data_IF_932999237273
#
_entry.id   IF_932999237273
#
_cell.length_a   1.000
_cell.length_b   1.000
_cell.length_c   1.000
_cell.angle_alpha   90.00
_cell.angle_beta   90.00
_cell.angle_gamma   90.00
#
_symmetry.space_group_name_H-M   'P 1'
#
loop_
_entity.id
_entity.type
_entity.pdbx_description
1 polymer ?
#
# COMPACT_ATOMS: atom_id res chain seq x y z
N UNK A 1 7.17 47.45 -48.16
CA UNK A 1 6.81 47.49 -49.43
C UNK A 1 5.45 47.07 -49.61
N UNK A 2 4.15 47.99 -49.89
CA UNK A 2 3.15 48.31 -50.01
C UNK A 2 2.44 48.19 -50.73
N UNK A 3 1.48 46.91 -51.52
CA UNK A 3 1.08 46.79 -52.47
C UNK A 3 -0.66 46.84 -52.44
N UNK A 4 -1.25 48.04 -52.96
CA UNK A 4 -2.57 48.36 -53.27
C UNK A 4 -2.68 48.18 -54.48
N UNK A 5 -4.02 47.48 -54.31
CA UNK A 5 -4.98 47.08 -55.69
C UNK A 5 -6.52 47.20 -55.66
N UNK A 6 -7.30 48.59 -55.96
CA UNK A 6 -8.67 48.48 -56.18
C UNK A 6 -8.27 47.83 -57.20
N UNK A 7 -9.89 48.19 -58.36
CA UNK A 7 -11.02 48.03 -58.26
C UNK A 7 -11.85 46.91 -58.86
N UNK A 8 -13.10 46.38 -58.94
CA UNK A 8 -14.50 46.36 -59.88
C UNK A 8 -15.16 45.75 -59.16
N UNK A 9 -16.41 46.04 -59.01
CA UNK A 9 -18.03 46.00 -58.79
C UNK A 9 -18.58 44.72 -60.01
N UNK A 10 -19.42 43.61 -59.61
CA UNK A 10 -20.95 43.94 -60.18
C UNK A 10 -21.38 41.96 -60.07
N UNK A 11 -22.44 42.13 -59.54
CA UNK A 11 -23.36 41.13 -60.04
C UNK A 11 -23.89 39.85 -59.39
N UNK A 12 -24.96 39.79 -59.01
CA UNK A 12 -25.95 38.40 -59.44
C UNK A 12 -25.60 37.47 -58.43
N UNK A 13 -26.24 37.34 -57.58
CA UNK A 13 -27.61 36.71 -57.10
C UNK A 13 -27.14 34.69 -56.88
N UNK A 14 -27.57 34.41 -55.84
CA UNK A 14 -28.49 33.13 -55.29
C UNK A 14 -28.34 32.91 -54.28
N UNK A 15 -29.29 33.46 -53.26
CA UNK A 15 -29.74 33.07 -51.97
C UNK A 15 -29.96 31.56 -51.43
N UNK A 16 -29.27 30.82 -51.60
CA UNK A 16 -29.42 29.22 -51.34
C UNK A 16 -29.90 29.02 -49.62
N UNK A 17 -31.29 28.96 -49.13
CA UNK A 17 -31.68 29.15 -47.96
C UNK A 17 -31.11 28.08 -47.34
N UNK A 18 -29.74 27.78 -47.24
CA UNK A 18 -29.62 26.51 -46.73
C UNK A 18 -30.58 26.34 -45.18
N UNK A 19 -31.66 25.39 -44.78
CA UNK A 19 -32.48 24.71 -43.99
C UNK A 19 -31.53 24.25 -43.01
N UNK A 20 -31.03 24.54 -41.83
CA UNK A 20 -30.09 24.41 -41.05
C UNK A 20 -31.42 23.67 -40.15
N UNK A 21 -31.18 22.49 -40.82
CA UNK A 21 -32.10 21.22 -39.39
C UNK A 21 -31.03 21.33 -38.31
N UNK A 22 -31.62 22.03 -36.74
CA UNK A 22 -30.82 22.09 -35.67
C UNK A 22 -31.13 20.70 -36.05
N UNK A 23 -29.92 19.89 -35.91
CA UNK A 23 -29.93 18.61 -34.93
C UNK A 23 -29.64 18.95 -33.43
N UNK A 24 -30.87 18.67 -32.73
CA UNK A 24 -30.44 18.66 -31.66
C UNK A 24 -28.96 17.49 -30.80
N UNK A 25 -28.59 17.91 -30.99
CA UNK A 25 -27.53 17.43 -30.01
C UNK A 25 -27.82 17.38 -28.85
N UNK A 26 -29.01 16.38 -28.23
CA UNK A 26 -29.09 15.80 -26.88
C UNK A 26 -27.35 15.47 -26.52
N UNK A 27 -26.75 15.87 -26.11
CA UNK A 27 -25.64 14.73 -25.25
C UNK A 27 -26.43 14.19 -24.20
N UNK A 28 -25.98 13.14 -24.60
CA UNK A 28 -26.74 12.08 -23.29
C UNK A 28 -25.73 12.43 -22.38
N UNK A 29 -25.89 13.59 -21.04
CA UNK A 29 -24.87 13.37 -20.53
C UNK A 29 -25.10 12.23 -19.71
N UNK A 30 -24.16 11.35 -19.13
CA UNK A 30 -23.61 9.86 -19.15
C UNK A 30 -23.97 10.38 -17.66
N UNK A 31 -25.48 10.15 -16.83
CA UNK A 31 -25.62 10.22 -15.71
C UNK A 31 -24.65 9.58 -14.44
N UNK A 32 -24.28 10.84 -14.37
CA UNK A 32 -22.70 10.68 -13.09
C UNK A 32 -22.81 10.27 -11.64
N UNK A 33 -22.64 8.73 -11.46
CA UNK A 33 -22.45 8.33 -10.21
C UNK A 33 -21.71 8.71 -8.82
N UNK A 34 -22.30 8.73 -8.30
CA UNK A 34 -20.98 9.28 -6.76
C UNK A 34 -21.01 8.22 -6.12
N UNK A 35 -20.06 8.06 -5.18
CA UNK A 35 -19.53 7.19 -4.33
C UNK A 35 -20.12 8.16 -2.95
N UNK A 36 -19.60 9.42 -3.11
CA UNK A 36 -19.89 10.17 -2.32
C UNK A 36 -20.33 11.36 -2.42
N UNK A 37 -21.32 11.98 -2.42
CA UNK A 37 -21.54 13.57 -2.62
C UNK A 37 -22.18 14.23 -1.26
N UNK A 38 -21.69 15.77 -1.49
CA UNK A 38 -21.90 16.31 0.12
C UNK A 38 -21.37 16.11 1.18
N UNK A 39 -20.81 14.75 1.35
CA UNK A 39 -20.06 14.45 2.44
C UNK A 39 -21.16 12.79 2.65
N UNK A 40 -22.14 12.70 2.06
CA UNK A 40 -22.95 11.91 2.70
C UNK A 40 -22.47 10.28 1.57
N UNK A 41 -22.68 9.47 1.61
CA UNK A 41 -22.10 8.35 0.94
C UNK A 41 -23.38 7.92 0.06
N UNK A 42 -23.35 8.16 -1.10
CA UNK A 42 -24.19 7.37 -2.15
C UNK A 42 -23.82 5.60 -2.50
N UNK A 43 -22.83 5.01 -1.85
CA UNK A 43 -22.43 3.73 -2.04
C UNK A 43 -22.12 3.15 -1.21
N UNK A 44 -22.35 1.84 -0.86
CA UNK A 44 -22.62 0.36 0.04
C UNK A 44 -21.26 -0.32 -0.07
N UNK A 45 -20.43 -0.67 0.45
CA UNK A 45 -19.12 -1.29 0.32
C UNK A 45 -19.76 -2.89 0.91
N UNK A 46 -19.78 -3.79 -0.23
CA UNK A 46 -20.27 -5.18 -0.10
C UNK A 46 -19.20 -6.37 -0.07
N UNK A 47 -19.30 -6.84 1.07
CA UNK A 47 -18.24 -7.81 1.28
C UNK A 47 -18.49 -8.86 1.96
N UNK A 48 -18.30 -10.43 1.33
CA UNK A 48 -18.53 -11.65 2.60
C UNK A 48 -18.19 -11.55 3.40
N UNK A 49 -18.16 -11.18 4.69
CA UNK A 49 -17.72 -11.21 6.06
C UNK A 49 -16.41 -12.46 6.68
N UNK A 50 -15.41 -12.83 6.32
CA UNK A 50 -14.27 -13.83 7.35
C UNK A 50 -13.42 -13.15 8.42
N UNK A 51 -14.14 -14.23 9.34
CA UNK A 51 -13.09 -14.10 10.00
C UNK A 51 -11.28 -13.23 10.08
N UNK A 52 -10.45 -12.49 10.16
CA UNK A 52 -9.36 -12.40 10.09
C UNK A 52 -9.04 -12.05 8.10
N UNK A 53 -9.90 -11.94 7.43
CA UNK A 53 -9.76 -12.56 5.89
C UNK A 53 -9.42 -11.09 5.12
N UNK A 54 -8.66 -11.09 4.30
CA UNK A 54 -7.96 -9.69 3.65
C UNK A 54 -9.18 -9.21 2.74
N UNK A 55 -10.24 -9.63 2.57
CA UNK A 55 -11.29 -8.98 2.09
C UNK A 55 -12.05 -8.56 2.91
N UNK A 56 -12.41 -8.97 4.18
CA UNK A 56 -12.79 -8.11 5.51
C UNK A 56 -11.81 -6.79 5.49
N UNK A 57 -10.49 -7.18 5.68
CA UNK A 57 -9.51 -5.51 6.00
C UNK A 57 -9.69 -5.00 4.88
N UNK A 58 -9.66 -5.01 3.11
CA UNK A 58 -10.07 -4.47 2.38
C UNK A 58 -11.17 -3.20 2.04
N UNK A 59 -12.32 -4.19 2.79
CA UNK A 59 -13.27 -3.37 2.82
C UNK A 59 -13.60 -2.20 4.13
N UNK A 60 -12.64 -2.62 5.18
CA UNK A 60 -12.42 -1.79 6.67
C UNK A 60 -11.73 -0.50 5.94
N UNK A 61 -10.51 -0.81 4.83
CA UNK A 61 -9.40 0.45 4.28
C UNK A 61 -9.96 1.18 3.96
N UNK A 62 -10.89 0.72 2.66
CA UNK A 62 -11.87 1.48 1.67
C UNK A 62 -13.18 2.70 2.78
N UNK A 63 -13.22 1.65 3.55
CA UNK A 63 -14.67 2.70 4.09
C UNK A 63 -13.70 3.68 5.07
N UNK A 64 -12.69 2.97 5.86
CA UNK A 64 -11.53 4.19 6.13
C UNK A 64 -11.03 5.95 5.38
N UNK A 65 -10.39 4.93 4.30
CA UNK A 65 -9.63 6.40 3.56
C UNK A 65 -11.01 6.61 2.50
N UNK A 66 -11.88 6.70 2.48
CA UNK A 66 -13.22 7.06 1.45
C UNK A 66 -13.61 8.23 3.01
N UNK A 67 -13.61 7.98 3.99
CA UNK A 67 -14.24 8.68 5.17
C UNK A 67 -13.32 9.95 5.40
N UNK A 68 -11.71 9.44 5.53
CA UNK A 68 -10.62 10.28 5.67
C UNK A 68 -10.63 11.46 4.07
N UNK A 69 -11.09 10.99 3.33
CA UNK A 69 -11.21 11.62 2.27
C UNK A 69 -12.08 12.70 1.47
N UNK A 70 -13.37 12.14 2.43
CA UNK A 70 -14.53 12.94 1.96
C UNK A 70 -15.66 13.30 3.19
N UNK A 71 -15.08 12.78 4.40
CA UNK A 71 -16.40 13.07 5.59
C UNK A 71 -17.00 11.85 5.84
N UNK A 72 -17.45 11.46 4.10
CA UNK A 72 -18.92 10.52 4.11
C UNK A 72 -17.79 9.02 4.16
N UNK A 73 -18.58 8.44 5.33
CA UNK A 73 -18.32 6.97 5.82
C UNK A 73 -19.39 6.09 5.09
N UNK A 74 -18.90 5.52 4.05
CA UNK A 74 -19.67 4.09 3.39
C UNK A 74 -20.02 3.23 4.49
N UNK A 75 -21.42 2.29 4.56
CA UNK A 75 -21.81 1.53 5.17
C UNK A 75 -20.99 -0.20 4.50
N UNK A 76 -20.87 -0.86 5.42
CA UNK A 76 -20.20 -2.49 5.17
C UNK A 76 -21.00 -3.37 4.93
N UNK A 77 -21.55 -4.12 4.38
CA UNK A 77 -22.64 -4.76 4.32
C UNK A 77 -22.50 -6.54 3.69
N UNK A 78 -23.16 -7.23 3.81
CA UNK A 78 -23.17 -8.69 3.26
C UNK A 78 -23.63 -8.71 1.75
N UNK A 79 -23.53 -9.50 1.10
CA UNK A 79 -23.83 -9.78 0.12
C UNK A 79 -25.41 -9.90 -0.36
N UNK A 80 -25.78 -10.82 1.16
CA UNK A 80 -27.35 -10.90 1.13
C UNK A 80 -28.50 -9.03 1.57
N UNK A 81 -27.53 -8.49 2.20
CA UNK A 81 -28.12 -7.23 2.68
C UNK A 81 -28.46 -6.55 1.46
N UNK A 82 -28.32 -6.77 0.41
CA UNK A 82 -28.12 -5.63 -1.06
C UNK A 82 -29.57 -5.42 -1.75
N UNK A 83 -30.49 -6.46 -1.30
CA UNK A 83 -32.05 -6.53 -1.79
C UNK A 83 -32.52 -5.22 -0.68
N UNK A 84 -32.44 -4.95 0.04
CA UNK A 84 -32.77 -3.77 0.80
C UNK A 84 -32.08 -2.53 0.48
N UNK A 85 -31.29 -2.05 0.13
CA UNK A 85 -30.58 -1.14 -0.09
C UNK A 85 -31.47 -0.12 -1.41
N UNK A 86 -31.40 1.69 -1.28
CA UNK A 86 -31.80 2.09 -2.34
C UNK A 86 -31.41 1.73 -3.71
N UNK A 87 -31.86 1.86 -4.50
CA UNK A 87 -31.37 1.56 -6.25
C UNK A 87 -31.09 2.52 -6.71
N UNK A 88 -30.89 3.79 -6.26
CA UNK A 88 -30.20 4.54 -6.57
C UNK A 88 -28.82 4.73 -5.66
N UNK A 89 -28.49 3.68 -5.26
CA UNK A 89 -26.29 4.24 -4.39
C UNK A 89 -25.95 2.86 -4.99
N UNK A 90 -25.04 3.61 -5.37
CA UNK A 90 -23.85 2.55 -6.03
C UNK A 90 -23.20 1.51 -5.44
N UNK A 91 -22.94 0.50 -5.83
CA UNK A 91 -22.32 -0.93 -4.68
C UNK A 91 -20.47 -0.97 -5.16
N UNK A 92 -20.03 -0.93 -3.99
CA UNK A 92 -18.66 -1.64 -4.13
C UNK A 92 -18.32 -2.67 -3.74
N UNK A 93 -18.16 -3.88 -4.53
CA UNK A 93 -18.00 -5.30 -4.64
C UNK A 93 -16.67 -5.84 -4.33
N UNK A 94 -16.63 -6.06 -3.22
CA UNK A 94 -15.00 -6.35 -2.66
C UNK A 94 -15.06 -7.79 -2.53
N UNK A 95 -13.50 -8.57 -3.45
CA UNK A 95 -13.45 -9.85 -3.21
C UNK A 95 -13.59 -10.90 -4.62
N UNK A 96 -13.06 -11.41 -5.15
CA UNK A 96 -13.21 -12.71 -6.12
C UNK A 96 -14.44 -13.40 -5.96
N UNK A 97 -14.47 -14.08 -7.54
CA UNK A 97 -15.80 -15.02 -7.58
C UNK A 97 -15.85 -16.01 -6.72
N UNK A 98 -15.18 -16.80 -6.02
CA UNK A 98 -15.17 -17.97 -4.75
C UNK A 98 -15.69 -17.04 -3.60
N UNK A 99 -15.08 -15.85 -2.91
CA UNK A 99 -15.31 -15.58 -2.13
C UNK A 99 -16.80 -14.14 -1.92
N UNK A 100 -17.05 -13.95 -2.97
CA UNK A 100 -18.43 -12.68 -2.85
C UNK A 100 -19.14 -13.08 -4.06
N UNK A 101 -20.58 -13.65 -3.51
CA UNK A 101 -21.23 -14.10 -4.52
C UNK A 101 -22.15 -13.34 -5.82
N UNK A 102 -21.91 -12.34 -5.22
CA UNK A 102 -22.23 -11.15 -6.60
C UNK A 102 -21.27 -11.11 -7.78
N UNK A 103 -19.88 -11.32 -7.36
CA UNK A 103 -19.35 -11.35 -8.18
C UNK A 103 -18.69 -12.49 -9.02
N UNK A 104 -19.38 -13.87 -8.38
CA UNK A 104 -19.38 -14.92 -9.28
C UNK A 104 -20.61 -14.58 -9.77
N UNK A 105 -21.73 -13.76 -9.79
CA UNK A 105 -22.89 -13.29 -10.76
C UNK A 105 -22.46 -12.79 -12.04
N UNK A 106 -21.31 -11.77 -11.60
CA UNK A 106 -21.22 -10.79 -12.49
C UNK A 106 -20.40 -11.56 -13.97
N UNK A 107 -19.63 -12.34 -13.00
CA UNK A 107 -18.76 -13.17 -13.80
C UNK A 107 -19.23 -14.30 -14.96
N UNK A 108 -20.64 -14.84 -13.98
CA UNK A 108 -21.38 -15.82 -14.61
C UNK A 108 -22.45 -14.99 -16.19
N UNK A 109 -22.46 -13.75 -16.11
CA UNK A 109 -23.18 -13.05 -16.82
C UNK A 109 -22.38 -12.64 -17.82
N UNK A 110 -21.01 -12.42 -17.85
CA UNK A 110 -19.68 -12.52 -19.08
C UNK A 110 -19.10 -11.12 -19.32
N UNK A 111 -19.80 -10.19 -18.20
CA UNK A 111 -19.09 -8.78 -17.39
C UNK A 111 -17.58 -8.71 -16.71
N UNK A 112 -17.17 -10.07 -16.49
CA UNK A 112 -15.57 -9.83 -16.07
C UNK A 112 -15.31 -11.42 -15.94
N UNK A 113 -14.13 -11.29 -16.47
CA UNK A 113 -13.00 -12.70 -16.64
C UNK A 113 -12.12 -12.49 -15.58
N UNK A 114 -12.01 -13.50 -15.02
CA UNK A 114 -10.99 -14.24 -14.22
C UNK A 114 -10.00 -14.96 -14.72
N UNK A 115 -10.22 -15.18 -15.57
CA UNK A 115 -9.77 -16.37 -16.34
C UNK A 115 -7.96 -16.52 -16.46
N UNK A 116 -7.59 -17.20 -16.17
CA UNK A 116 -5.31 -16.71 -16.09
C UNK A 116 -5.21 -15.87 -15.19
N UNK A 117 -5.68 -15.01 -14.87
CA UNK A 117 -5.11 -13.87 -13.68
C UNK A 117 -4.46 -14.55 -12.72
N UNK A 118 -3.28 -14.19 -12.61
CA UNK A 118 -2.25 -14.87 -11.70
C UNK A 118 -2.71 -15.07 -10.15
N UNK A 119 -1.85 -15.49 -9.56
CA UNK A 119 -2.00 -14.98 -7.86
C UNK A 119 -1.47 -13.75 -7.54
N UNK A 120 -2.10 -13.33 -6.60
CA UNK A 120 -2.16 -11.59 -5.98
C UNK A 120 -2.63 -10.79 -6.97
N UNK A 121 -3.02 -11.33 -8.53
CA UNK A 121 -3.65 -10.42 -9.57
C UNK A 121 -5.32 -9.79 -9.26
N UNK A 122 -5.45 -8.64 -9.80
CA UNK A 122 -6.58 -8.03 -9.75
C UNK A 122 -7.35 -7.65 -10.50
N UNK A 123 -8.69 -7.19 -10.50
CA UNK A 123 -9.31 -6.59 -11.55
C UNK A 123 -10.51 -5.79 -11.20
N UNK A 124 -9.85 -3.62 -11.48
CA UNK A 124 -10.66 -3.11 -11.08
C UNK A 124 -11.69 -2.93 -12.38
N UNK A 125 -13.62 -3.28 -12.05
CA UNK A 125 -13.98 -2.91 -13.31
C UNK A 125 -15.45 -2.48 -12.46
N UNK A 126 -16.19 -1.15 -13.56
CA UNK A 126 -17.34 -0.06 -13.62
C UNK A 126 -18.36 -1.04 -14.11
N UNK A 127 -19.22 -1.55 -13.20
CA UNK A 127 -19.82 -2.33 -14.01
C UNK A 127 -21.82 -1.74 -13.80
N UNK A 128 -22.95 -2.65 -14.48
CA UNK A 128 -24.11 -2.41 -14.23
C UNK A 128 -24.82 -3.53 -13.81
N UNK A 129 -24.58 -3.85 -12.76
CA UNK A 129 -25.84 -4.65 -11.92
C UNK A 129 -27.42 -4.30 -11.45
N UNK A 130 -27.99 -5.24 -11.85
CA UNK A 130 -29.57 -4.84 -11.38
C UNK A 130 -30.03 -3.61 -11.54
N UNK A 131 -29.58 -2.99 -12.01
CA UNK A 131 -30.19 -1.64 -12.60
C UNK A 131 -29.22 -0.52 -11.82
N UNK A 132 -28.21 -0.80 -10.77
CA UNK A 132 -27.39 -0.20 -9.88
C UNK A 132 -25.84 0.05 -10.82
N UNK A 133 -24.92 1.27 -10.59
CA UNK A 133 -23.70 1.24 -10.89
C UNK A 133 -23.24 0.96 -9.56
N UNK A 134 -21.71 -0.06 -10.00
CA UNK A 134 -20.87 -1.13 -9.27
C UNK A 134 -19.99 -0.84 -9.60
N UNK A 135 -19.18 -1.34 -8.76
CA UNK A 135 -17.41 -1.32 -8.43
C UNK A 135 -16.85 -2.37 -8.53
N UNK A 136 -16.44 -3.40 -9.15
CA UNK A 136 -15.80 -4.61 -8.58
C UNK A 136 -14.55 -4.38 -8.18
N UNK A 137 -14.31 -4.69 -6.68
CA UNK A 137 -12.69 -4.82 -6.52
C UNK A 137 -12.36 -5.89 -6.14
N UNK A 138 -12.27 -7.26 -7.48
CA UNK A 138 -11.78 -8.61 -7.26
C UNK A 138 -10.16 -9.14 -7.53
N UNK A 139 -10.16 -9.55 -6.44
CA UNK A 139 -8.71 -10.30 -6.69
C UNK A 139 -8.99 -12.04 -7.13
N UNK A 140 -7.78 -12.30 -8.21
CA UNK A 140 -7.50 -13.97 -7.68
C UNK A 140 -7.73 -14.87 -6.55
N UNK A 141 -7.23 -14.19 -5.53
CA UNK A 141 -7.27 -14.36 -4.14
C UNK A 141 -7.30 -13.28 -3.45
N UNK A 142 -7.35 -13.57 -1.99
CA UNK A 142 -7.66 -12.28 -0.91
C UNK A 142 -6.55 -11.34 -0.91
N UNK A 143 -5.31 -11.74 -1.62
CA UNK A 143 -3.73 -11.02 -1.20
C UNK A 143 -4.42 -9.91 -2.63
N UNK A 144 -4.56 -10.41 -3.68
CA UNK A 144 -4.81 -9.81 -4.98
C UNK A 144 -6.24 -8.83 -4.93
N UNK A 145 -6.94 -9.29 -3.76
CA UNK A 145 -8.15 -8.77 -3.13
C UNK A 145 -8.14 -6.90 -2.60
N UNK A 146 -7.20 -7.42 -1.99
CA UNK A 146 -6.55 -6.31 -0.81
C UNK A 146 -5.69 -5.08 -1.45
N UNK A 147 -4.70 -6.00 -2.50
CA UNK A 147 -4.05 -4.96 -3.36
C UNK A 147 -4.49 -4.25 -4.07
N UNK A 148 -5.95 -5.01 -5.13
CA UNK A 148 -6.94 -3.98 -5.99
C UNK A 148 -7.39 -3.07 -5.10
N UNK A 149 -8.07 -2.86 -3.39
CA UNK A 149 -8.52 -1.80 -2.67
C UNK A 149 -7.27 -0.94 -2.51
N UNK A 150 -6.45 -1.06 -2.23
CA UNK A 150 -4.97 -0.10 -2.38
C UNK A 150 -4.91 0.71 -3.67
N UNK A 151 -4.82 0.16 -4.75
CA UNK A 151 -4.41 0.39 -6.03
C UNK A 151 -5.99 0.97 -6.57
N UNK A 152 -7.13 0.86 -5.81
CA UNK A 152 -8.17 2.41 -6.23
C UNK A 152 -7.74 3.58 -5.51
N UNK A 153 -7.49 3.12 -4.17
CA UNK A 153 -7.30 4.23 -3.33
C UNK A 153 -6.24 5.36 -3.84
N UNK A 154 -5.51 4.18 -4.46
CA UNK A 154 -4.14 4.91 -4.79
C UNK A 154 -4.67 6.04 -6.10
N UNK A 155 -5.71 5.85 -7.10
CA UNK A 155 -6.33 6.27 -7.97
C UNK A 155 -7.16 7.45 -7.49
N UNK A 156 -7.42 7.29 -6.59
CA UNK A 156 -8.10 8.73 -5.88
C UNK A 156 -7.06 9.47 -5.42
N UNK A 157 -5.88 9.26 -5.84
CA UNK A 157 -4.56 10.41 -4.99
C UNK A 157 -4.14 10.48 -3.64
N UNK A 158 -4.23 8.93 -3.18
CA UNK A 158 -3.48 8.67 -2.03
C UNK A 158 -2.27 8.01 -2.10
N UNK A 159 -1.40 8.31 -1.23
CA UNK A 159 -0.12 7.81 -1.81
C UNK A 159 0.59 7.39 -0.63
N UNK A 160 0.49 5.67 -0.81
CA UNK A 160 1.39 5.02 0.28
C UNK A 160 3.08 5.07 0.15
N UNK A 161 3.66 5.07 1.82
CA UNK A 161 4.61 4.88 1.40
C UNK A 161 5.35 4.24 2.57
N UNK A 162 6.51 3.98 3.10
CA UNK A 162 6.78 2.79 3.81
C UNK A 162 6.76 3.38 5.39
N UNK A 163 6.94 4.81 5.43
CA UNK A 163 6.89 5.31 6.98
C UNK A 163 5.63 5.87 6.86
N UNK A 164 4.83 6.73 6.59
CA UNK A 164 3.33 7.06 6.32
C UNK A 164 2.44 7.16 5.14
N UNK A 165 1.48 7.21 5.21
CA UNK A 165 -0.18 7.71 4.38
C UNK A 165 0.12 9.01 4.10
N UNK A 166 0.20 9.58 2.43
CA UNK A 166 0.12 10.77 2.42
C UNK A 166 -1.03 10.75 1.85
N UNK A 167 -2.18 11.29 2.42
CA UNK A 167 -4.00 11.45 1.97
C UNK A 167 -4.10 13.52 1.04
N UNK A 168 -4.30 13.41 0.31
CA UNK A 168 -4.94 14.48 -0.41
C UNK A 168 -5.91 15.16 0.21
N UNK A 169 -5.90 16.76 0.51
CA UNK A 169 -6.98 17.49 0.95
C UNK A 169 -8.21 17.18 0.64
N UNK A 170 -9.14 17.51 1.86
CA UNK A 170 -10.51 16.81 2.12
C UNK A 170 -11.40 17.56 0.31
N UNK A 171 -12.39 16.50 0.01
CA UNK A 171 -12.96 16.67 -1.14
C UNK A 171 -14.49 16.10 -0.91
N UNK A 172 -15.75 17.19 -1.06
CA UNK A 172 -16.67 16.64 -0.13
C UNK A 172 -17.64 15.40 -1.31
N UNK A 173 -16.93 15.52 -2.49
CA UNK A 173 -17.73 14.43 -3.76
C UNK A 173 -16.19 13.47 -3.80
N UNK A 174 -17.02 12.59 -4.10
CA UNK A 174 -16.20 11.16 -5.38
C UNK A 174 -17.02 10.38 -5.89
N UNK A 175 -16.45 10.70 -7.38
CA UNK A 175 -17.00 10.07 -8.44
C UNK A 175 -16.78 8.44 -8.65
N UNK A 176 -17.75 7.52 -8.77
CA UNK A 176 -17.51 6.24 -9.16
C UNK A 176 -17.39 6.74 -10.88
N UNK A 177 -15.58 6.78 -11.32
CA UNK A 177 -15.20 6.76 -12.27
C UNK A 177 -15.57 5.51 -13.64
N UNK A 178 -15.21 5.41 -14.54
CA UNK A 178 -15.85 4.40 -15.37
C UNK A 178 -13.87 3.77 -15.21
N UNK A 179 -14.21 2.48 -14.85
CA UNK A 179 -12.88 1.54 -15.14
C UNK A 179 -12.93 0.46 -15.45
N UNK A 180 -11.66 -0.03 -16.39
CA UNK A 180 -11.26 -1.35 -16.53
C UNK A 180 -9.66 -1.50 -16.19
N UNK A 181 -9.48 -2.72 -15.36
CA UNK A 181 -8.16 -2.71 -15.17
C UNK A 181 -8.15 -4.06 -14.65
N UNK A 182 -7.30 -4.52 -15.43
CA UNK A 182 -6.18 -5.89 -14.66
C UNK A 182 -4.81 -5.71 -14.67
N UNK A 183 -4.60 -6.10 -13.34
CA UNK A 183 -3.00 -6.03 -12.62
C UNK A 183 -2.50 -7.20 -12.48
N UNK A 184 -1.66 -7.21 -12.81
CA UNK A 184 -0.99 -8.60 -12.26
C UNK A 184 0.54 -8.52 -11.78
N UNK A 185 0.86 -9.45 -10.71
CA UNK A 185 2.52 -8.85 -10.99
C UNK A 185 3.35 -9.09 -11.72
N UNK A 186 3.97 -8.83 -12.07
CA UNK A 186 5.13 -8.88 -12.80
C UNK A 186 6.64 -9.77 -11.82
N UNK A 187 6.39 -10.05 -10.86
CA UNK A 187 7.55 -10.91 -10.13
C UNK A 187 6.73 -11.27 -8.76
N UNK A 188 7.02 -12.72 -8.30
CA UNK A 188 5.84 -13.18 -7.41
C UNK A 188 6.60 -13.01 -6.18
N UNK A 189 7.57 -12.44 -6.09
CA UNK A 189 7.87 -11.63 -4.52
C UNK A 189 8.55 -10.06 -4.62
N UNK A 190 8.04 -9.50 -4.15
CA UNK A 190 7.91 -8.22 -3.96
C UNK A 190 8.27 -7.53 -2.43
N UNK A 191 9.53 -6.99 -2.41
CA UNK A 191 9.96 -6.02 -1.05
C UNK A 191 11.27 -6.38 -0.73
N UNK A 192 11.47 -5.85 0.33
CA UNK A 192 12.99 -5.70 0.73
C UNK A 192 13.56 -6.15 2.15
N UNK A 193 14.74 -6.04 1.87
CA UNK A 193 15.49 -6.99 3.12
C UNK A 193 16.02 -5.82 4.03
N UNK A 194 15.76 -6.23 5.23
CA UNK A 194 16.17 -5.03 6.42
C UNK A 194 17.94 -5.85 6.55
N UNK A 195 18.41 -4.99 6.22
CA UNK A 195 19.89 -5.54 6.53
C UNK A 195 20.29 -5.71 7.96
N UNK A 196 21.17 -6.67 8.08
CA UNK A 196 21.92 -6.91 9.77
C UNK A 196 22.67 -5.54 9.66
N UNK A 197 22.83 -4.54 10.54
CA UNK A 197 22.88 -3.33 11.14
C UNK A 197 22.24 -3.53 12.45
N UNK A 198 23.59 -3.78 13.87
CA UNK A 198 23.26 -3.62 15.08
C UNK A 198 22.00 -2.16 15.39
N UNK A 199 22.08 -1.13 14.54
CA UNK A 199 21.44 0.00 15.20
C UNK A 199 19.99 0.43 14.72
N UNK A 200 20.11 -0.46 13.47
CA UNK A 200 18.24 -0.42 13.20
C UNK A 200 17.39 -1.06 13.09
N UNK A 201 17.72 -2.13 14.17
CA UNK A 201 16.30 -3.17 14.58
C UNK A 201 16.43 -3.39 16.36
N UNK A 202 17.59 -3.42 16.46
CA UNK A 202 17.53 -3.58 17.84
C UNK A 202 16.16 -2.36 18.62
N UNK A 203 16.18 -1.58 18.23
CA UNK A 203 15.09 -0.30 18.34
C UNK A 203 13.72 -0.08 17.61
N UNK A 204 13.36 -1.48 16.38
CA UNK A 204 12.24 -1.19 16.56
C UNK A 204 11.06 -2.27 17.52
N UNK A 205 9.83 -1.56 18.10
CA UNK A 205 8.91 -2.31 18.90
C UNK A 205 8.09 -3.31 18.06
N UNK A 206 7.11 -4.21 18.81
CA UNK A 206 6.44 -5.20 17.69
C UNK A 206 6.05 -4.00 16.90
N UNK A 207 5.10 -3.14 17.80
CA UNK A 207 4.40 -2.06 17.09
C UNK A 207 4.91 -1.41 15.89
N UNK A 208 6.18 -1.15 15.87
CA UNK A 208 6.85 -0.51 14.61
C UNK A 208 7.13 -2.00 13.24
N UNK A 209 7.23 -3.18 14.10
CA UNK A 209 7.36 -3.92 12.70
C UNK A 209 5.90 -4.29 12.15
N UNK A 210 4.94 -3.99 12.82
CA UNK A 210 3.87 -4.38 12.67
C UNK A 210 2.82 -3.42 11.36
N UNK A 211 3.56 -2.41 12.06
CA UNK A 211 2.93 -1.07 10.98
C UNK A 211 4.14 -1.05 9.90
N UNK A 212 4.88 -1.61 9.89
CA UNK A 212 6.11 -1.85 8.69
C UNK A 212 5.43 -2.87 7.85
N UNK A 213 4.92 -3.87 8.07
CA UNK A 213 4.20 -4.86 7.70
C UNK A 213 2.83 -4.53 6.87
N UNK A 214 1.87 -3.35 7.77
CA UNK A 214 0.95 -3.59 7.04
C UNK A 214 1.35 -2.21 5.84
N UNK A 215 1.95 -1.32 5.93
CA UNK A 215 2.67 -0.37 5.04
C UNK A 215 3.40 -1.24 3.82
N UNK A 216 3.93 -2.94 3.82
CA UNK A 216 3.99 -3.15 2.97
C UNK A 216 3.12 -3.88 2.28
N UNK A 217 1.87 -3.97 2.74
CA UNK A 217 0.64 -4.60 2.27
C UNK A 217 0.11 -3.65 0.79
N UNK A 218 0.03 -2.55 1.65
CA UNK A 218 -0.72 -0.95 1.29
C UNK A 218 -0.09 -0.76 -0.50
N UNK A 219 1.94 -1.17 -0.11
CA UNK A 219 2.86 -0.83 -1.21
C UNK A 219 2.50 -2.52 -2.01
N UNK A 220 1.66 -3.36 -1.99
CA UNK A 220 1.58 -4.48 -2.75
C UNK A 220 2.53 -5.29 -2.60
N UNK A 221 3.54 -5.21 -1.70
CA UNK A 221 4.65 -6.11 -1.15
C UNK A 221 3.72 -6.98 -0.32
N UNK A 222 5.00 -8.52 -0.71
CA UNK A 222 4.88 -9.75 0.39
C UNK A 222 5.83 -10.44 0.46
N UNK A 223 6.97 -9.82 0.43
CA UNK A 223 8.36 -10.64 0.84
C UNK A 223 9.05 -10.12 1.75
N UNK A 224 9.50 -10.14 2.65
CA UNK A 224 10.41 -9.64 3.37
C UNK A 224 11.63 -10.79 4.08
N UNK A 225 12.89 -10.18 3.89
CA UNK A 225 14.39 -10.53 4.39
C UNK A 225 14.47 -9.96 5.69
N UNK A 226 13.88 -10.84 6.86
CA UNK A 226 14.75 -10.64 8.06
C UNK A 226 15.76 -11.37 8.60
N UNK A 227 16.55 -10.72 8.94
CA UNK A 227 18.00 -11.59 9.41
C UNK A 227 17.82 -11.90 11.03
N UNK A 228 17.76 -12.63 11.82
CA UNK A 228 17.62 -12.86 13.53
C UNK A 228 19.02 -13.03 13.95
N UNK A 229 19.74 -12.71 14.81
CA UNK A 229 20.65 -12.77 15.85
C UNK A 229 20.43 -13.87 17.15
N UNK A 230 20.59 -14.55 17.42
CA UNK A 230 20.29 -15.55 18.93
C UNK A 230 19.94 -14.72 20.06
N UNK A 231 20.97 -13.50 20.54
CA UNK A 231 20.79 -12.54 21.73
C UNK A 231 19.83 -11.11 21.60
N UNK A 232 18.93 -11.11 20.03
CA UNK A 232 17.96 -10.11 19.75
C UNK A 232 16.67 -10.18 20.94
N UNK A 233 15.85 -8.98 21.10
CA UNK A 233 14.96 -9.20 21.71
C UNK A 233 13.30 -10.15 21.57
N UNK A 234 13.42 -10.51 20.69
CA UNK A 234 12.79 -11.65 19.59
C UNK A 234 12.45 -12.77 19.43
N UNK A 235 13.39 -13.76 20.44
CA UNK A 235 13.35 -14.79 20.91
C UNK A 235 13.36 -15.20 22.56
N UNK A 236 12.57 -15.43 23.06
CA UNK A 236 13.37 -15.94 24.69
C UNK A 236 13.39 -17.63 24.32
N UNK A 237 14.31 -17.90 25.20
CA UNK A 237 14.66 -19.13 25.05
C UNK A 237 15.47 -19.75 25.69
N UNK A 238 15.85 -20.96 26.41
CA UNK A 238 16.67 -21.51 27.19
C UNK A 238 16.87 -22.92 27.57
N UNK A 239 18.20 -23.13 27.70
CA UNK A 239 18.68 -24.14 27.11
C UNK A 239 20.00 -24.72 28.15
N UNK A 240 19.71 -26.22 28.64
CA UNK A 240 20.26 -27.24 29.45
C UNK A 240 20.26 -26.24 30.65
N UNK A 241 19.36 -25.44 31.28
CA UNK A 241 19.36 -24.80 32.55
C UNK A 241 19.99 -22.74 32.72
N UNK A 242 20.71 -22.80 31.20
CA UNK A 242 20.96 -21.56 30.75
C UNK A 242 19.79 -20.76 30.06
N UNK A 243 19.58 -19.41 30.62
CA UNK A 243 18.66 -18.30 30.07
C UNK A 243 19.80 -17.80 28.58
N UNK A 244 18.69 -17.45 27.81
CA UNK A 244 19.30 -16.56 26.57
C UNK A 244 19.67 -15.10 27.38
N UNK A 245 21.00 -14.44 27.22
CA UNK A 245 21.26 -12.93 27.87
C UNK A 245 20.76 -12.28 26.62
N UNK A 246 20.18 -11.17 26.99
CA UNK A 246 19.69 -10.76 26.68
C UNK A 246 20.74 -8.97 26.25
N UNK A 247 20.87 -8.41 25.35
CA UNK A 247 21.33 -7.16 25.03
C UNK A 247 22.88 -6.85 25.54
N UNK A 248 23.79 -8.01 25.77
CA UNK A 248 25.33 -7.84 25.79
C UNK A 248 26.16 -8.47 24.70
N UNK A 249 26.57 -7.41 23.74
CA UNK A 249 26.79 -7.40 22.62
C UNK A 249 28.59 -6.68 23.36
N UNK A 250 28.61 -6.77 24.83
CA UNK A 250 30.40 -6.51 25.01
C UNK A 250 31.18 -7.30 24.76
N UNK A 251 30.67 -8.29 25.80
CA UNK A 251 31.73 -9.49 25.60
C UNK A 251 31.82 -10.50 24.57
N UNK A 252 33.15 -10.20 24.18
CA UNK A 252 33.12 -11.33 23.10
C UNK A 252 32.98 -12.69 23.51
N UNK A 253 33.29 -12.96 25.08
CA UNK A 253 33.01 -14.27 25.29
C UNK A 253 31.48 -14.52 25.24
N UNK A 254 30.57 -13.97 25.06
CA UNK A 254 29.21 -14.00 25.02
C UNK A 254 28.68 -14.72 23.79
N UNK A 255 29.65 -14.92 22.67
CA UNK A 255 28.94 -15.70 21.55
C UNK A 255 28.73 -14.43 20.71
N UNK A 256 28.38 -13.78 20.75
CA UNK A 256 27.35 -12.34 20.21
C UNK A 256 28.74 -12.04 18.97
N UNK A 257 30.11 -12.32 18.74
CA UNK A 257 30.65 -11.30 17.71
C UNK A 257 31.55 -13.16 17.86
N UNK A 258 31.60 -14.02 16.39
CA UNK A 258 32.29 -14.72 15.91
C UNK A 258 33.74 -13.98 15.98
N UNK A 259 34.88 -14.40 16.72
CA UNK A 259 36.41 -14.12 16.65
C UNK A 259 37.14 -14.58 15.26
N UNK A 260 36.26 -15.98 13.79
CA UNK A 260 36.69 -15.96 13.18
C UNK A 260 35.86 -15.09 12.07
N UNK A 261 35.42 -14.19 12.30
CA UNK A 261 35.04 -13.08 11.13
C UNK A 261 35.34 -11.56 11.42
N UNK A 262 36.37 -11.59 12.26
CA UNK A 262 37.02 -10.13 12.57
C UNK A 262 35.91 -9.33 13.20
N UNK A 263 34.96 -9.55 13.64
CA UNK A 263 34.11 -8.34 14.30
C UNK A 263 34.64 -8.11 15.60
N UNK A 264 35.24 -9.51 16.37
CA UNK A 264 35.50 -9.08 17.47
C UNK A 264 36.50 -7.95 18.47
N UNK A 265 36.36 -7.25 19.26
CA UNK A 265 37.14 -5.75 19.57
C UNK A 265 38.62 -6.83 20.20
N UNK A 266 39.52 -6.63 18.96
CA UNK A 266 40.75 -6.75 18.94
C UNK A 266 41.47 -5.94 19.89
N UNK A 267 42.60 -6.48 20.65
CA UNK A 267 43.23 -5.37 21.60
C UNK A 267 44.27 -4.81 20.31
N UNK A 268 44.35 -3.49 20.87
CA UNK A 268 45.74 -3.14 20.02
C UNK A 268 47.12 -3.75 19.82
N UNK A 269 46.96 -4.65 20.94
CA UNK A 269 48.52 -5.49 21.00
C UNK A 269 48.12 -6.43 19.90
N UNK A 270 46.64 -7.14 19.48
CA UNK A 270 46.55 -8.36 18.35
C UNK A 270 46.75 -7.39 16.94
N UNK A 271 47.01 -5.98 16.62
CA UNK A 271 47.41 -5.63 15.75
C UNK A 271 48.34 -6.07 15.07
N UNK A 272 49.07 -6.84 14.24
CA UNK A 272 50.66 -6.73 13.72
C UNK A 272 51.22 -5.53 12.95
N UNK A 273 49.96 -4.79 12.10
CA UNK A 273 50.36 -3.73 11.76
C UNK A 273 50.04 -2.93 12.31
N UNK A 274 50.68 -1.27 11.90
CA UNK A 274 50.32 0.05 12.53
C UNK A 274 50.74 0.17 14.09
N UNK A 275 51.01 -0.87 14.86
CA UNK A 275 50.98 -0.77 15.95
C UNK A 275 51.96 0.54 16.78
N UNK A 276 53.03 0.87 16.00
CA UNK A 276 54.09 2.19 16.08
C UNK A 276 52.94 3.74 15.50
N UNK A 277 52.33 3.53 14.47
CA UNK A 277 51.10 4.25 14.34
C UNK A 277 49.86 4.67 15.35
N UNK A 278 49.49 3.63 15.92
CA UNK A 278 48.74 3.38 17.02
C UNK A 278 49.41 4.56 18.17
N UNK A 279 50.64 3.96 18.47
CA UNK A 279 51.37 4.30 19.57
C UNK A 279 51.62 6.19 19.52
N UNK A 280 51.63 6.33 17.99
CA UNK A 280 52.18 7.68 17.62
C UNK A 280 50.57 8.56 17.50
N UNK A 281 50.08 8.57 17.26
CA UNK A 281 48.48 8.65 16.99
C UNK A 281 47.43 8.19 17.55
N UNK A 282 46.95 7.44 18.11
CA UNK A 282 46.26 6.61 18.79
C UNK A 282 45.79 7.46 20.19
N UNK A 283 46.70 7.58 20.95
CA UNK A 283 46.87 7.78 22.69
C UNK A 283 46.49 9.41 22.59
N UNK A 284 46.28 10.50 22.15
CA UNK A 284 45.85 11.16 22.10
C UNK A 284 44.13 11.66 22.05
N UNK A 285 43.69 10.50 20.75
CA UNK A 285 42.26 10.58 20.91
C UNK A 285 41.78 9.74 22.12
N UNK A 286 42.29 8.49 22.73
CA UNK A 286 41.93 8.26 23.79
C UNK A 286 41.54 8.67 25.12
N UNK A 287 42.39 9.91 25.57
CA UNK A 287 42.22 10.56 26.69
C UNK A 287 41.06 11.48 26.86
N UNK A 288 40.44 11.41 26.41
CA UNK A 288 38.67 11.85 26.74
C UNK A 288 38.33 11.07 28.09
N UNK A 289 38.15 11.66 29.10
CA UNK A 289 37.68 11.24 30.29
C UNK A 289 36.44 10.60 30.52
N UNK A 290 36.12 9.64 29.93
CA UNK A 290 34.61 9.02 30.16
C UNK A 290 34.70 7.69 30.32
N UNK A 291 36.48 7.23 30.47
CA UNK A 291 36.17 5.49 30.33
C UNK A 291 36.65 5.41 31.78
N UNK A 292 36.28 6.24 32.86
CA UNK A 292 37.05 6.05 34.33
C UNK A 292 35.18 5.76 35.12
N UNK A 293 34.82 5.22 34.66
CA UNK A 293 33.50 4.24 35.67
C UNK A 293 34.26 3.26 36.71
N UNK A 294 33.52 3.42 37.84
CA UNK A 294 34.47 2.34 38.78
C UNK A 294 34.87 1.40 38.96
N UNK A 295 36.10 0.77 38.65
CA UNK A 295 36.22 -1.22 38.44
C UNK A 295 36.12 -1.61 39.99
N UNK A 296 34.23 -1.72 39.88
CA UNK A 296 34.10 -2.66 41.19
C UNK A 296 34.42 -4.20 41.01
N UNK A 297 35.79 -4.51 41.95
CA UNK A 297 35.91 -6.12 41.79
C UNK A 297 34.78 -7.21 41.83
N UNK A 298 35.19 -8.39 41.13
CA UNK A 298 34.93 -9.72 41.75
C UNK A 298 36.62 -10.21 41.14
N UNK A 299 36.91 -10.78 42.26
CA UNK A 299 37.75 -11.57 43.07
C UNK A 299 36.98 -12.71 43.86
N UNK A 300 36.96 -13.79 44.13
CA UNK A 300 36.57 -14.77 44.55
C UNK A 300 35.77 -15.68 43.35
#
# INVERSE_FOLDING_TARGET
MRIRRNYRTSSQQRVVSGLVIGALFCQTVLAQHYLVSDAQPKCTIVVQRSVGGLSSLAARELQKYIGELTGGRPEVEEPTAIVGLPKDQALILVGGPETNPLVKKVVAAGQLDFRGLKPEGFLLKTIEMEGRPALVIGGNDEAGTLYGAYDWLERQGIVFQISNDIIPNHRDSLLLNRLDVRSEPAFNQRGFGIASCYETRSIWSYADIAKSMDQMAKMKFNFLIWHLFSPEPYLEYSYRGEKKRLGDSRDWRGGYVLPTRNFAPRQVEDYFEGKEAFQKFGKNRTKTKFMQGPRTCFSA
#
